data_IF_468415925901
#
_entry.id   IF_468415925901
#
_cell.length_a   1.000
_cell.length_b   1.000
_cell.length_c   1.000
_cell.angle_alpha   90.00
_cell.angle_beta   90.00
_cell.angle_gamma   90.00
#
_symmetry.space_group_name_H-M   'P 1'
#
loop_
_entity.id
_entity.type
_entity.pdbx_description
1 polymer ?
#
# COMPACT_ATOMS: atom_id res chain seq x y z
N UNK A 1 -2.42 20.66 -0.59
CA UNK A 1 -2.68 19.10 -1.11
C UNK A 1 -1.32 18.07 -0.84
N UNK A 2 -1.95 16.89 -0.73
CA UNK A 2 -1.40 15.70 -0.23
C UNK A 2 -1.38 14.13 -0.85
N UNK A 3 -0.27 13.84 -1.37
CA UNK A 3 -0.45 12.27 -2.14
C UNK A 3 -0.86 11.40 -1.27
N UNK A 4 -2.03 10.43 -0.99
CA UNK A 4 -2.23 9.49 -0.29
C UNK A 4 -2.80 8.04 -0.89
N UNK A 5 -3.51 6.95 0.12
CA UNK A 5 -3.86 5.95 -0.05
C UNK A 5 -4.86 5.78 0.17
N UNK A 6 -6.40 5.41 -0.09
CA UNK A 6 -7.40 5.07 0.54
C UNK A 6 -8.18 3.42 -0.29
N UNK A 7 -8.27 2.77 1.15
CA UNK A 7 -9.70 1.91 0.40
C UNK A 7 -10.84 2.26 1.32
N UNK A 8 -12.07 1.58 0.13
CA UNK A 8 -13.56 1.64 0.21
C UNK A 8 -14.38 0.32 0.07
N UNK A 9 -15.36 0.68 0.24
CA UNK A 9 -16.07 -0.27 0.11
C UNK A 9 -15.82 -0.31 -1.70
N UNK A 10 -16.90 -1.73 -2.16
CA UNK A 10 -17.31 -1.79 -3.28
C UNK A 10 -17.47 -0.54 -3.96
N UNK A 11 -19.17 -0.20 -3.73
CA UNK A 11 -19.78 1.14 -3.74
C UNK A 11 -19.21 2.28 -3.39
N UNK A 12 -17.53 2.34 -3.64
CA UNK A 12 -16.60 3.80 -3.31
C UNK A 12 -17.53 4.58 -1.92
N UNK A 13 -18.51 3.79 -0.56
CA UNK A 13 -18.74 4.29 0.35
C UNK A 13 -17.82 3.60 1.66
N UNK A 14 -17.56 4.71 2.71
CA UNK A 14 -16.65 4.65 3.99
C UNK A 14 -17.74 5.05 5.41
N UNK A 15 -17.44 4.32 6.20
CA UNK A 15 -17.93 5.40 7.45
C UNK A 15 -17.15 6.71 7.41
N UNK A 16 -17.74 7.69 8.08
CA UNK A 16 -16.96 8.71 8.71
C UNK A 16 -17.76 9.59 9.24
N UNK A 17 -16.88 9.85 10.67
CA UNK A 17 -17.33 10.31 11.95
C UNK A 17 -19.12 9.48 12.19
N UNK A 18 -19.26 8.51 12.52
CA UNK A 18 -20.35 7.80 12.31
C UNK A 18 -21.40 7.26 11.61
N UNK A 19 -21.42 7.79 10.37
CA UNK A 19 -21.92 8.06 9.19
C UNK A 19 -21.72 7.61 8.01
N UNK A 20 -22.02 6.88 7.23
CA UNK A 20 -21.42 6.51 5.88
C UNK A 20 -21.61 7.47 4.71
N UNK A 21 -20.41 7.78 4.27
CA UNK A 21 -20.37 8.97 3.13
C UNK A 21 -20.23 8.30 1.99
N UNK A 22 -20.55 8.58 0.86
CA UNK A 22 -20.68 8.23 -0.57
C UNK A 22 -19.58 9.18 -1.36
N UNK A 23 -18.39 8.68 -2.00
CA UNK A 23 -17.68 9.40 -2.50
C UNK A 23 -17.78 9.47 -3.56
N UNK A 24 -17.41 10.32 -4.39
CA UNK A 24 -17.77 10.88 -5.69
C UNK A 24 -16.49 11.09 -6.55
N UNK A 25 -16.40 10.17 -7.73
CA UNK A 25 -15.40 10.46 -8.76
C UNK A 25 -15.10 11.40 -9.45
N UNK A 26 -14.12 12.03 -9.89
CA UNK A 26 -13.63 13.20 -10.87
C UNK A 26 -13.96 14.31 -9.75
N UNK A 27 -14.18 14.55 -8.82
CA UNK A 27 -14.47 15.86 -7.93
C UNK A 27 -13.73 16.04 -6.51
N UNK A 28 -13.84 16.77 -6.28
CA UNK A 28 -13.44 17.04 -4.83
C UNK A 28 -14.76 16.94 -3.99
N UNK A 29 -13.91 15.35 -2.89
CA UNK A 29 -15.59 15.67 -1.77
C UNK A 29 -15.20 16.15 -0.34
N UNK A 30 -16.27 16.76 0.13
CA UNK A 30 -15.87 17.68 1.39
C UNK A 30 -16.77 17.31 2.24
N UNK A 31 -16.17 17.67 3.33
CA UNK A 31 -16.52 17.68 4.84
C UNK A 31 -16.26 18.68 5.70
N UNK A 32 -17.07 19.09 7.03
CA UNK A 32 -16.97 20.00 7.50
C UNK A 32 -15.69 20.58 8.32
N UNK A 33 -15.45 19.17 8.70
CA UNK A 33 -14.26 19.12 9.92
C UNK A 33 -13.23 17.92 9.80
N UNK A 34 -12.48 18.18 10.07
CA UNK A 34 -11.13 16.78 9.93
C UNK A 34 -10.47 16.73 11.56
N UNK A 35 -10.78 16.07 12.32
CA UNK A 35 -9.68 15.43 12.98
C UNK A 35 -9.29 14.11 13.12
N UNK A 36 -8.01 14.01 13.54
CA UNK A 36 -7.45 12.24 13.14
C UNK A 36 -8.24 11.56 14.00
N UNK A 37 -8.67 10.26 13.92
CA UNK A 37 -9.80 9.84 15.06
C UNK A 37 -10.76 9.76 15.43
N UNK A 38 -11.59 10.77 14.87
CA UNK A 38 -12.53 11.28 15.36
C UNK A 38 -13.58 12.01 13.48
N UNK A 39 -13.23 12.71 12.97
CA UNK A 39 -13.55 13.47 12.04
C UNK A 39 -13.04 13.26 10.76
N UNK A 40 -13.47 13.68 9.75
CA UNK A 40 -12.90 13.76 8.27
C UNK A 40 -12.61 12.72 7.81
N UNK A 41 -12.01 12.96 6.46
CA UNK A 41 -12.01 11.64 5.21
C UNK A 41 -10.45 11.20 5.70
N UNK A 42 -10.44 9.95 6.17
CA UNK A 42 -9.06 9.29 6.83
C UNK A 42 -8.85 8.74 5.23
N UNK A 43 -7.23 8.78 5.27
CA UNK A 43 -6.97 8.14 3.88
C UNK A 43 -5.05 8.06 4.57
N UNK A 44 -4.09 7.08 4.04
CA UNK A 44 -2.60 6.61 4.60
C UNK A 44 -1.55 7.42 3.35
N UNK A 45 -0.60 7.74 4.13
CA UNK A 45 0.40 7.59 3.05
C UNK A 45 1.02 6.56 2.79
N UNK A 46 1.55 5.44 3.65
CA UNK A 46 1.72 4.25 3.47
C UNK A 46 0.40 3.14 3.07
N UNK A 47 0.89 3.06 1.41
CA UNK A 47 -0.39 2.47 0.94
C UNK A 47 -1.00 1.35 1.88
N UNK A 48 -0.11 0.15 2.61
CA UNK A 48 -0.08 -0.79 3.09
C UNK A 48 -1.06 -0.92 4.20
N UNK A 49 -1.09 0.37 5.18
CA UNK A 49 -2.07 0.91 5.84
C UNK A 49 -3.34 0.42 5.38
N UNK A 50 -3.70 0.76 4.54
CA UNK A 50 -5.20 0.60 3.99
C UNK A 50 -5.66 -0.91 4.07
N UNK A 51 -4.56 -2.34 4.48
CA UNK A 51 -4.97 -3.42 4.11
C UNK A 51 -5.71 -3.81 5.92
N UNK A 52 -5.11 -2.82 6.68
CA UNK A 52 -5.44 -3.09 8.28
C UNK A 52 -6.92 -2.69 8.65
N UNK A 53 -7.99 -1.94 8.01
CA UNK A 53 -8.95 -1.75 7.67
C UNK A 53 -9.64 -2.45 6.70
N UNK A 54 -8.95 -2.95 5.52
CA UNK A 54 -9.99 -3.69 4.44
C UNK A 54 -8.82 -4.61 4.62
N UNK A 55 -9.19 -5.81 5.16
CA UNK A 55 -7.75 -7.03 4.86
C UNK A 55 -8.12 -7.67 3.66
N UNK A 56 -9.22 -7.83 2.90
CA UNK A 56 -9.81 -8.72 2.11
C UNK A 56 -9.69 -8.04 0.48
N UNK A 57 -8.94 -8.28 -0.39
CA UNK A 57 -8.87 -6.99 -1.51
C UNK A 57 -9.84 -7.21 -2.48
N UNK A 58 -10.12 -8.20 -2.53
CA UNK A 58 -10.85 -8.20 -3.30
C UNK A 58 -13.01 -7.84 -2.97
N UNK A 59 -12.82 -7.47 -1.49
CA UNK A 59 -13.56 -6.91 -1.01
C UNK A 59 -13.86 -5.32 -0.76
N UNK A 60 -12.78 -4.95 -1.71
CA UNK A 60 -12.49 -3.49 -1.13
C UNK A 60 -12.16 -2.83 -2.92
N UNK A 61 -11.96 -1.40 -2.81
CA UNK A 61 -11.31 -0.90 -3.69
C UNK A 61 -10.09 0.22 -3.31
N UNK A 62 -8.95 0.18 -3.74
CA UNK A 62 -8.09 1.16 -3.17
C UNK A 62 -7.75 1.55 -4.54
N UNK A 63 -7.41 3.42 -3.89
CA UNK A 63 -7.45 4.41 -4.64
C UNK A 63 -6.12 5.30 -4.60
N UNK A 64 -5.04 5.51 -5.55
CA UNK A 64 -4.60 6.79 -5.39
C UNK A 64 -5.41 8.48 -5.23
N UNK A 65 -5.17 9.29 -4.03
CA UNK A 65 -6.14 10.08 -3.84
C UNK A 65 -5.36 11.15 -3.34
N UNK A 66 -6.34 12.82 -3.63
CA UNK A 66 -5.29 13.98 -2.89
C UNK A 66 -6.39 14.22 -2.38
N UNK A 67 -5.49 14.31 -0.96
CA UNK A 67 -5.64 15.07 0.38
C UNK A 67 -5.79 16.02 0.50
N UNK A 68 -6.36 17.45 0.73
CA UNK A 68 -6.41 18.54 0.74
C UNK A 68 -7.15 19.72 1.72
N UNK A 69 -7.38 20.70 1.79
CA UNK A 69 -8.22 21.25 2.97
C UNK A 69 -7.32 21.30 4.28
N UNK A 70 -7.97 20.69 5.27
CA UNK A 70 -7.49 21.34 6.54
C UNK A 70 -7.00 19.79 6.98
N UNK A 71 -5.55 19.53 7.20
CA UNK A 71 -5.30 18.10 7.24
C UNK A 71 -4.25 17.82 8.33
N UNK A 72 -4.70 16.86 9.35
CA UNK A 72 -4.21 16.44 10.30
C UNK A 72 -3.28 14.75 10.40
N UNK A 73 -2.63 14.80 11.07
CA UNK A 73 -1.09 14.17 11.04
C UNK A 73 -1.07 13.60 12.48
N UNK A 74 -1.46 12.13 12.93
CA UNK A 74 -1.40 12.14 14.32
C UNK A 74 -0.24 11.78 14.93
N UNK A 75 1.30 11.74 13.62
CA UNK A 75 2.41 11.54 14.33
C UNK A 75 3.17 10.82 14.04
N UNK A 76 1.77 9.65 14.92
CA UNK A 76 2.18 7.89 15.57
C UNK A 76 1.71 7.11 13.99
N UNK A 77 1.32 7.28 12.97
CA UNK A 77 1.34 6.24 12.36
C UNK A 77 1.01 7.28 10.86
N UNK A 78 1.08 6.52 9.44
CA UNK A 78 1.03 7.01 7.99
C UNK A 78 -0.41 7.59 8.29
N UNK A 79 -1.35 7.70 8.96
CA UNK A 79 -2.81 8.05 8.60
C UNK A 79 -2.67 9.55 8.93
N UNK A 80 -3.82 9.96 7.68
CA UNK A 80 -4.28 11.62 7.33
C UNK A 80 -5.68 11.37 7.69
N UNK A 81 -6.07 12.54 8.37
CA UNK A 81 -7.14 12.67 8.28
C UNK A 81 -7.60 14.31 7.20
N UNK A 82 -8.68 14.17 6.50
CA UNK A 82 -8.34 15.75 5.96
C UNK A 82 -9.53 15.90 5.53
N UNK A 83 -10.41 17.69 5.07
CA UNK A 83 -11.48 18.08 5.32
C UNK A 83 -11.81 17.87 3.55
N UNK A 84 -11.15 17.56 2.46
CA UNK A 84 -11.41 17.40 0.81
C UNK A 84 -10.40 16.28 0.46
N UNK A 85 -11.23 15.19 -0.05
CA UNK A 85 -10.34 13.96 -1.09
C UNK A 85 -10.79 14.04 -2.03
N UNK A 86 -9.97 13.87 -3.00
CA UNK A 86 -10.32 13.76 -4.19
C UNK A 86 -9.79 12.40 -5.05
N UNK A 87 -10.74 11.42 -5.38
CA UNK A 87 -10.09 9.73 -5.92
C UNK A 87 -9.27 10.22 -7.20
N UNK A 88 -8.44 10.08 -7.47
CA UNK A 88 -7.25 10.02 -8.81
C UNK A 88 -7.15 8.84 -9.39
N UNK A 89 -6.33 7.53 -8.83
CA UNK A 89 -6.05 6.55 -9.73
C UNK A 89 -6.84 5.23 -8.86
N UNK A 90 -7.84 4.32 -9.28
CA UNK A 90 -7.82 3.07 -9.14
C UNK A 90 -7.10 2.32 -9.10
N UNK A 91 -6.44 2.08 -8.26
CA UNK A 91 -5.00 1.05 -8.10
C UNK A 91 -5.37 -0.59 -8.13
N UNK A 92 -4.38 -1.02 -9.09
CA UNK A 92 -4.52 -2.73 -9.26
C UNK A 92 -3.30 -3.08 -8.22
N UNK A 93 -3.60 -4.30 -7.83
CA UNK A 93 -2.25 -5.01 -7.25
C UNK A 93 -1.36 -4.43 -7.15
N UNK A 94 -0.53 -5.00 -8.28
CA UNK A 94 0.94 -4.31 -9.02
C UNK A 94 1.00 -3.20 -8.49
N UNK A 95 0.11 -2.06 -9.17
CA UNK A 95 0.47 -0.51 -8.87
C UNK A 95 0.53 0.04 -7.37
N UNK A 96 -0.19 -0.81 -7.05
CA UNK A 96 -0.17 -0.78 -5.30
C UNK A 96 0.83 -1.47 -4.47
N UNK A 97 1.26 -2.31 -4.93
CA UNK A 97 2.72 -3.04 -4.35
C UNK A 97 3.87 -1.98 -4.79
N UNK A 98 3.73 -1.54 -6.06
CA UNK A 98 5.00 -0.77 -6.39
C UNK A 98 4.91 0.73 -5.36
N UNK A 99 4.09 1.51 -4.74
CA UNK A 99 3.84 2.50 -4.31
C UNK A 99 4.26 2.21 -3.37
N UNK A 100 3.71 1.22 -2.64
CA UNK A 100 4.47 0.75 -1.31
C UNK A 100 5.45 0.46 -1.46
N UNK A 101 6.57 0.04 -1.97
CA UNK A 101 7.87 0.02 -2.23
C UNK A 101 8.44 2.00 -2.27
N UNK A 102 7.86 2.45 -3.55
CA UNK A 102 8.48 3.80 -3.20
C UNK A 102 8.22 4.46 -2.16
N UNK A 103 6.94 3.99 -1.26
CA UNK A 103 6.51 4.63 0.22
C UNK A 103 8.23 4.63 1.29
N UNK A 104 8.57 2.97 1.17
CA UNK A 104 9.67 2.34 1.70
C UNK A 104 11.02 3.26 1.30
N UNK A 105 10.78 3.54 0.07
CA UNK A 105 12.23 4.18 -0.68
C UNK A 105 12.41 5.89 0.00
N UNK A 106 11.59 7.06 0.14
CA UNK A 106 11.11 7.48 0.65
C UNK A 106 11.39 7.95 1.61
N UNK A 107 10.79 6.82 2.67
CA UNK A 107 10.77 6.87 4.76
C UNK A 107 11.40 5.59 4.85
N UNK A 108 12.70 5.21 4.85
CA UNK A 108 13.49 4.18 4.46
C UNK A 108 13.56 3.93 6.58
N UNK A 109 13.75 4.81 7.21
CA UNK A 109 13.48 5.13 8.74
C UNK A 109 12.25 4.91 9.69
N UNK A 110 11.29 4.80 8.93
CA UNK A 110 9.85 4.29 9.55
C UNK A 110 10.17 2.88 9.68
N UNK A 111 8.88 2.82 10.84
CA UNK A 111 8.68 1.47 11.35
C UNK A 111 8.26 0.75 10.35
N UNK A 112 8.13 -0.62 9.85
CA UNK A 112 7.96 -1.72 8.75
C UNK A 112 6.50 -1.95 8.90
N UNK A 113 5.70 -2.01 7.89
CA UNK A 113 4.11 -2.40 8.23
C UNK A 113 4.26 -3.97 8.13
N UNK A 114 3.31 -4.16 8.97
CA UNK A 114 3.28 -6.01 9.48
C UNK A 114 2.82 -6.81 7.98
N UNK A 115 2.80 -6.23 6.98
CA UNK A 115 2.64 -7.22 5.80
C UNK A 115 3.96 -6.58 5.14
N UNK A 116 4.76 -6.22 5.95
CA UNK A 116 5.88 -6.80 5.65
C UNK A 116 6.87 -7.69 5.77
N UNK A 117 7.73 -8.54 4.96
CA UNK A 117 8.40 -9.46 5.69
C UNK A 117 10.15 -9.49 5.76
N UNK A 118 10.79 -9.96 6.71
CA UNK A 118 12.18 -9.55 6.07
C UNK A 118 12.87 -10.69 5.65
N UNK A 119 14.05 -10.33 4.61
CA UNK A 119 14.22 -11.05 4.01
C UNK A 119 13.61 -11.97 2.64
N UNK A 120 12.69 -12.27 3.04
CA UNK A 120 11.59 -13.45 2.79
C UNK A 120 10.08 -13.39 3.03
N UNK A 121 9.51 -13.22 1.62
CA UNK A 121 8.05 -13.29 1.92
C UNK A 121 7.28 -14.41 1.01
N UNK A 122 6.22 -15.11 1.41
CA UNK A 122 5.54 -15.84 0.59
C UNK A 122 4.07 -15.10 0.82
N UNK A 123 3.27 -14.42 -0.86
CA UNK A 123 2.33 -14.10 -0.84
C UNK A 123 0.87 -14.96 0.04
N UNK A 124 0.64 -14.00 0.29
CA UNK A 124 -0.77 -14.18 1.30
C UNK A 124 -2.07 -14.19 0.81
N UNK A 125 -3.28 -14.25 1.20
CA UNK A 125 -4.63 -14.78 0.85
C UNK A 125 -4.80 -13.68 -0.27
N UNK A 126 -4.53 -12.62 -0.12
CA UNK A 126 -4.77 -11.88 -1.55
C UNK A 126 -3.84 -11.52 -2.63
N UNK A 127 -2.64 -12.97 -2.75
CA UNK A 127 -1.81 -13.21 -3.61
C UNK A 127 -1.02 -12.02 -3.58
N UNK A 128 -0.31 -11.41 -2.76
CA UNK A 128 0.49 -10.50 -2.42
C UNK A 128 1.54 -10.84 -1.22
N UNK A 129 2.95 -10.54 -1.74
CA UNK A 129 3.60 -10.65 -0.87
C UNK A 129 4.77 -9.76 -0.95
N UNK A 130 5.28 -8.64 -0.06
CA UNK A 130 6.44 -7.52 0.02
C UNK A 130 7.60 -8.24 0.78
N UNK A 131 8.32 -8.31 0.88
CA UNK A 131 10.36 -8.53 1.37
C UNK A 131 11.16 -7.35 1.56
N UNK A 132 11.56 -7.11 2.78
CA UNK A 132 12.37 -6.11 2.65
C UNK A 132 13.45 -6.67 3.42
N UNK A 133 14.62 -6.50 2.89
CA UNK A 133 16.28 -6.97 3.75
C UNK A 133 17.11 -6.32 2.30
N UNK A 134 18.80 -7.49 3.13
CA UNK A 134 20.04 -7.36 2.24
C UNK A 134 19.48 -8.15 1.15
N UNK A 135 18.79 -9.27 0.95
CA UNK A 135 19.09 -9.98 -0.18
C UNK A 135 16.83 -10.53 -0.21
N UNK A 136 16.46 -9.12 -0.23
CA UNK A 136 15.02 -9.61 -0.07
C UNK A 136 14.35 -10.91 -1.10
N UNK A 137 14.12 -11.83 -0.97
CA UNK A 137 13.29 -12.82 -1.50
C UNK A 137 11.98 -12.82 -1.88
N UNK A 138 11.12 -13.07 -2.45
CA UNK A 138 9.77 -13.38 -2.36
C UNK A 138 8.93 -14.63 -3.45
N UNK A 139 7.77 -15.16 -2.88
CA UNK A 139 7.03 -16.11 -3.75
C UNK A 139 5.47 -15.89 -3.71
N UNK A 140 4.84 -16.83 -4.64
CA UNK A 140 3.75 -16.90 -4.91
C UNK A 140 3.09 -17.58 -5.84
N UNK A 141 1.46 -18.26 -5.49
CA UNK A 141 0.68 -19.01 -6.67
C UNK A 141 1.18 -18.07 -7.82
N UNK A 142 0.29 -18.74 -9.11
CA UNK A 142 -0.31 -17.92 -9.86
C UNK A 142 -1.26 -16.61 -10.33
N UNK A 143 -0.61 -15.68 -10.40
CA UNK A 143 -1.41 -14.08 -10.34
C UNK A 143 -1.01 -13.56 -9.01
N UNK A 144 -0.10 -14.08 -8.62
CA UNK A 144 0.47 -13.09 -7.18
C UNK A 144 1.48 -12.50 -7.73
N UNK A 145 1.42 -10.52 -6.53
CA UNK A 145 2.31 -9.73 -6.91
C UNK A 145 3.06 -9.53 -5.63
N UNK A 146 4.64 -9.78 -6.36
CA UNK A 146 6.00 -9.50 -5.48
C UNK A 146 6.10 -8.37 -5.58
N UNK A 147 6.23 -7.95 -4.41
CA UNK A 147 7.23 -6.89 -4.02
C UNK A 147 8.57 -6.98 -3.41
N UNK A 148 9.66 -6.12 -3.75
CA UNK A 148 10.67 -6.78 -2.86
C UNK A 148 11.25 -5.48 -2.87
N UNK A 149 12.20 -4.91 -1.65
CA UNK A 149 13.48 -3.80 -1.65
C UNK A 149 14.36 -4.08 -0.95
N UNK A 150 15.45 -3.87 -1.70
CA UNK A 150 16.96 -4.41 -1.06
C UNK A 150 17.32 -3.07 -0.26
N UNK A 151 18.03 -3.32 0.72
CA UNK A 151 18.40 -2.24 1.53
C UNK A 151 20.32 -2.11 1.34
N UNK A 152 20.17 -1.02 1.93
CA UNK A 152 22.01 -0.86 1.09
C UNK A 152 22.74 -1.46 2.19
N UNK A 153 24.10 -2.06 2.23
CA UNK A 153 24.33 -2.73 2.81
C UNK A 153 24.57 -2.02 3.96
N UNK A 154 24.71 -0.52 4.60
CA UNK A 154 25.38 0.01 5.64
C UNK A 154 23.68 -0.32 6.56
N UNK A 155 22.44 -0.61 5.77
CA UNK A 155 21.14 -0.31 6.45
C UNK A 155 20.33 0.70 6.43
N UNK A 156 21.12 1.65 5.44
CA UNK A 156 20.73 3.31 5.82
C UNK A 156 19.93 3.62 4.34
N UNK A 157 19.32 2.65 4.02
CA UNK A 157 18.37 3.29 2.69
C UNK A 157 17.91 2.22 2.14
N UNK A 158 16.58 2.03 1.01
CA UNK A 158 16.87 1.41 0.20
C UNK A 158 17.41 1.53 -1.41
N UNK A 159 17.96 0.53 -1.75
CA UNK A 159 18.64 0.95 -3.17
C UNK A 159 18.69 0.32 -4.62
N UNK A 160 17.72 -0.85 -4.44
CA UNK A 160 16.95 -1.36 -5.30
C UNK A 160 15.11 -1.74 -5.08
N UNK A 161 14.49 -1.79 -5.69
CA UNK A 161 13.11 -1.99 -5.53
C UNK A 161 12.00 -2.58 -6.72
N UNK A 162 11.95 -4.00 -6.77
CA UNK A 162 11.36 -4.99 -7.79
C UNK A 162 9.74 -4.94 -7.47
N UNK A 163 8.86 -5.01 -8.54
CA UNK A 163 7.92 -5.64 -8.57
C UNK A 163 7.25 -6.84 -9.52
N UNK A 164 7.14 -7.77 -9.29
CA UNK A 164 7.00 -9.01 -10.38
C UNK A 164 5.81 -9.51 -9.98
N UNK A 165 4.78 -9.71 -11.43
CA UNK A 165 3.93 -10.77 -11.13
C UNK A 165 4.26 -12.15 -11.77
N UNK A 166 3.68 -13.44 -11.11
CA UNK A 166 3.88 -14.83 -11.06
C UNK A 166 3.26 -14.95 -12.48
N UNK A 167 3.58 -14.53 -13.60
CA UNK A 167 2.42 -15.37 -14.66
C UNK A 167 2.56 -16.60 -15.27
N UNK A 168 3.68 -17.41 -14.64
CA UNK A 168 3.72 -18.72 -15.13
C UNK A 168 4.56 -19.00 -16.55
N UNK A 169 5.20 -17.73 -16.87
CA UNK A 169 6.05 -17.63 -18.05
C UNK A 169 7.67 -17.27 -17.79
N UNK A 170 7.45 -16.30 -17.42
CA UNK A 170 8.90 -15.47 -16.38
C UNK A 170 8.99 -15.90 -15.52
N UNK A 171 8.03 -15.52 -14.33
CA UNK A 171 7.69 -16.02 -13.35
C UNK A 171 6.67 -17.40 -12.65
N UNK A 172 7.27 -18.61 -12.69
CA UNK A 172 6.79 -19.74 -12.34
C UNK A 172 6.40 -19.60 -10.65
N UNK A 173 5.08 -20.14 -10.74
CA UNK A 173 4.42 -20.24 -9.21
C UNK A 173 4.98 -21.25 -8.21
N UNK A 174 4.88 -20.59 -7.06
CA UNK A 174 5.95 -21.70 -5.49
C UNK A 174 7.27 -21.11 -6.08
N UNK A 175 8.01 -20.46 -6.67
CA UNK A 175 9.62 -20.55 -6.90
C UNK A 175 9.89 -18.93 -6.21
N UNK A 176 11.05 -19.22 -5.79
CA UNK A 176 11.53 -17.79 -4.85
C UNK A 176 12.15 -17.00 -6.15
N UNK A 177 12.48 -15.17 -5.97
CA UNK A 177 12.60 -14.63 -7.30
C UNK A 177 13.52 -13.41 -6.03
N UNK A 178 14.54 -12.90 -6.17
CA UNK A 178 15.31 -11.77 -6.08
C UNK A 178 14.90 -10.35 -6.37
N UNK A 179 15.27 -10.05 -5.86
CA UNK A 179 14.95 -8.30 -6.36
C UNK A 179 15.44 -8.32 -8.01
N UNK A 180 16.07 -8.97 -8.92
CA UNK A 180 16.82 -8.61 -9.93
C UNK A 180 15.53 -9.83 -11.09
N UNK A 181 14.77 -10.62 -10.38
CA UNK A 181 13.83 -11.37 -11.13
C UNK A 181 14.82 -12.62 -11.44
N UNK A 182 15.62 -12.80 -10.25
CA UNK A 182 16.59 -14.01 -10.69
C UNK A 182 16.00 -15.25 -9.46
N UNK A 183 15.66 -16.23 -10.11
CA UNK A 183 15.14 -17.72 -9.18
C UNK A 183 16.16 -18.00 -8.14
N UNK A 184 15.79 -18.01 -6.92
CA UNK A 184 16.82 -18.12 -5.79
C UNK A 184 16.29 -19.68 -4.79
N UNK A 185 17.25 -20.53 -4.85
CA UNK A 185 17.06 -21.63 -4.60
C UNK A 185 17.35 -21.55 -2.60
N UNK A 186 16.07 -22.03 -2.39
CA UNK A 186 16.39 -21.87 -0.66
C UNK A 186 16.26 -23.11 0.45
#
# INVERSE_FOLDING_TARGET
MKIAYKAFRPDLSCQAGGSTYQYQLQKWNEIKEAKCRETGFHCAEDPLDCLSYYPVWEQAVYYMVAADGDIDEDACDSKIACTRLRLLKKMTKEAYIYVALVYMVQHPTRNWNANVKRERAVADRNQMAVSRGKNPTAKGGLGAVLGLAREAPDGCGITEIAVCVVDGKRYLPDVYYDVNGNEVLI
#
